data_IF_431452394304
#
_entry.id   IF_431452394304
#
_cell.length_a   1.000
_cell.length_b   1.000
_cell.length_c   1.000
_cell.angle_alpha   90.00
_cell.angle_beta   90.00
_cell.angle_gamma   90.00
#
_symmetry.space_group_name_H-M   'P 1'
#
loop_
_entity.id
_entity.type
_entity.pdbx_description
1 polymer ?
#
# COMPACT_ATOMS: atom_id res chain seq x y z
N UNK A 1 -12.15 -11.33 -42.34
CA UNK A 1 -12.86 -10.54 -40.82
C UNK A 1 -11.72 -10.87 -39.58
N UNK A 2 -11.40 -9.38 -39.79
CA UNK A 2 -10.18 -8.82 -38.66
C UNK A 2 -11.09 -9.03 -37.62
N UNK A 3 -10.84 -9.86 -36.04
CA UNK A 3 -10.90 -9.35 -34.89
C UNK A 3 -9.86 -8.18 -34.15
N UNK A 4 -10.61 -7.30 -33.77
CA UNK A 4 -9.77 -6.38 -33.45
C UNK A 4 -9.17 -6.68 -31.82
N UNK A 5 -7.55 -6.61 -31.49
CA UNK A 5 -7.21 -6.77 -30.57
C UNK A 5 -7.16 -5.92 -29.69
N UNK A 6 -7.93 -5.63 -28.60
CA UNK A 6 -8.40 -4.74 -27.20
C UNK A 6 -7.15 -4.72 -26.75
N UNK A 7 -6.70 -3.42 -27.06
CA UNK A 7 -5.07 -3.06 -26.57
C UNK A 7 -5.75 -2.47 -25.23
N UNK A 8 -6.03 -3.12 -23.94
CA UNK A 8 -6.02 -2.61 -23.02
C UNK A 8 -3.93 -2.13 -22.12
N UNK A 9 -3.70 -1.06 -22.69
CA UNK A 9 -2.44 -0.49 -21.99
C UNK A 9 -2.92 0.02 -21.10
N UNK A 10 -2.09 0.11 -20.04
CA UNK A 10 -2.06 0.82 -18.64
C UNK A 10 -1.62 1.96 -18.97
N UNK A 11 -2.16 3.52 -18.99
CA UNK A 11 -1.55 4.71 -18.81
C UNK A 11 -0.03 4.56 -18.11
N UNK A 12 1.05 5.59 -18.28
CA UNK A 12 1.80 5.62 -17.71
C UNK A 12 1.51 6.57 -16.42
N UNK A 13 2.83 6.23 -15.43
CA UNK A 13 2.54 7.91 -14.65
C UNK A 13 3.97 8.24 -14.75
N UNK A 14 4.71 8.15 -15.58
CA UNK A 14 6.35 8.57 -15.27
C UNK A 14 6.06 10.42 -15.42
N UNK A 15 5.14 11.12 -16.11
CA UNK A 15 5.08 12.07 -16.02
C UNK A 15 4.22 13.24 -14.62
N UNK A 16 4.68 12.26 -13.93
CA UNK A 16 4.26 12.49 -12.69
C UNK A 16 5.31 12.38 -11.63
N UNK A 17 5.71 13.11 -10.62
CA UNK A 17 7.22 12.40 -9.56
C UNK A 17 6.57 11.93 -8.41
N UNK A 18 7.12 10.74 -7.97
CA UNK A 18 6.95 9.46 -7.14
C UNK A 18 6.71 10.75 -6.02
N UNK A 19 5.98 11.23 -5.38
CA UNK A 19 5.58 11.74 -3.95
C UNK A 19 6.44 10.33 -3.07
N UNK A 20 6.65 11.58 -2.10
CA UNK A 20 7.36 11.10 -0.59
C UNK A 20 6.39 10.51 0.57
N UNK A 21 6.53 9.67 1.25
CA UNK A 21 5.56 9.33 2.58
C UNK A 21 5.40 10.71 2.83
N UNK A 22 5.98 11.80 3.38
CA UNK A 22 6.24 13.16 3.87
C UNK A 22 5.28 13.79 3.34
N UNK A 23 5.29 13.40 1.86
CA UNK A 23 4.25 14.97 1.05
C UNK A 23 2.84 14.22 1.09
N UNK A 24 2.58 13.13 1.19
CA UNK A 24 1.52 12.34 1.61
C UNK A 24 0.88 12.35 2.42
N UNK A 25 1.77 12.64 3.72
CA UNK A 25 1.31 12.30 5.02
C UNK A 25 0.96 14.11 4.89
N UNK A 26 1.64 14.88 5.07
CA UNK A 26 0.76 16.46 4.59
C UNK A 26 -0.18 16.48 3.86
N UNK A 27 -0.12 16.33 2.84
CA UNK A 27 -1.48 16.52 2.15
C UNK A 27 -2.85 15.62 2.51
N UNK A 28 -2.61 14.43 3.85
CA UNK A 28 -3.56 14.14 4.23
C UNK A 28 -3.90 14.63 5.25
N UNK A 29 -2.80 15.33 6.19
CA UNK A 29 -3.30 16.48 7.07
C UNK A 29 -3.75 17.27 6.68
N UNK A 30 -3.65 18.38 5.58
CA UNK A 30 -4.37 19.16 5.08
C UNK A 30 -5.85 18.52 4.62
N UNK A 31 -6.11 17.54 3.98
CA UNK A 31 -7.36 17.11 3.71
C UNK A 31 -7.84 16.71 5.00
N UNK A 32 -7.72 16.39 5.93
CA UNK A 32 -8.51 16.26 7.40
C UNK A 32 -8.47 17.52 8.27
N UNK A 33 -8.24 18.83 7.52
CA UNK A 33 -8.63 20.62 7.91
C UNK A 33 -7.61 20.56 9.07
N UNK A 34 -6.26 19.88 9.43
CA UNK A 34 -5.60 19.79 10.77
C UNK A 34 -6.02 19.29 11.59
N UNK A 35 -6.94 18.34 11.53
CA UNK A 35 -7.60 17.39 12.21
C UNK A 35 -5.88 16.26 12.91
N UNK A 36 -5.61 15.87 14.04
CA UNK A 36 -4.93 15.00 14.62
C UNK A 36 -4.86 13.85 13.93
N UNK A 37 -3.83 13.67 12.68
CA UNK A 37 -3.01 12.72 12.09
C UNK A 37 -3.59 11.48 12.71
N UNK A 38 -2.45 11.13 13.83
CA UNK A 38 -2.54 9.84 14.43
C UNK A 38 -3.67 9.63 15.35
N UNK A 39 -5.00 10.31 15.64
CA UNK A 39 -6.14 9.73 15.77
C UNK A 39 -6.89 9.69 15.01
N UNK A 40 -6.79 9.90 14.15
CA UNK A 40 -7.53 9.75 12.74
C UNK A 40 -7.46 8.78 11.83
N UNK A 41 -6.50 8.44 11.48
CA UNK A 41 -5.94 7.93 10.89
C UNK A 41 -5.58 6.79 11.40
N UNK A 42 -4.28 6.51 12.20
CA UNK A 42 -3.97 5.40 12.95
C UNK A 42 -5.14 4.90 13.93
N UNK A 43 -5.37 2.92 13.39
CA UNK A 43 -5.77 2.36 14.31
C UNK A 43 -5.41 1.50 15.37
N UNK A 44 -5.81 1.86 16.80
CA UNK A 44 -5.55 1.32 18.03
C UNK A 44 -6.65 -0.12 18.05
N UNK A 45 -5.43 -1.20 18.25
CA UNK A 45 -6.32 -2.54 18.17
C UNK A 45 -6.02 -3.08 19.62
N UNK A 46 -6.86 -3.70 20.18
CA UNK A 46 -7.22 -4.39 21.43
C UNK A 46 -6.08 -4.80 21.77
N UNK A 47 -5.25 -5.50 21.32
CA UNK A 47 -4.14 -6.39 21.45
C UNK A 47 -2.61 -5.29 21.39
N UNK A 48 -2.91 -4.23 21.00
CA UNK A 48 -2.05 -3.21 21.33
C UNK A 48 -1.23 -2.86 20.14
N UNK A 49 -1.54 -3.32 19.02
CA UNK A 49 -1.06 -3.16 17.33
C UNK A 49 -1.59 -1.83 16.93
N UNK A 50 -0.72 -0.88 16.55
CA UNK A 50 -1.27 0.22 15.55
C UNK A 50 -0.91 -0.17 14.04
N UNK A 51 -2.49 0.10 13.77
CA UNK A 51 -2.10 0.12 12.22
C UNK A 51 -2.36 1.42 11.23
N UNK A 52 -0.75 1.25 10.64
CA UNK A 52 -0.90 2.49 9.63
C UNK A 52 -1.71 2.63 8.23
N UNK A 53 -2.49 3.68 8.60
CA UNK A 53 -3.12 4.02 6.92
C UNK A 53 -2.74 3.97 6.18
N UNK A 54 -1.55 3.25 5.52
CA UNK A 54 -0.83 3.45 4.05
C UNK A 54 0.50 2.23 4.64
N UNK A 55 0.83 1.75 3.82
CA UNK A 55 2.29 0.56 3.88
C UNK A 55 2.80 0.76 2.19
N UNK A 56 3.75 1.26 2.84
CA UNK A 56 5.05 1.06 1.16
C UNK A 56 5.66 0.01 1.57
N UNK A 57 6.24 0.07 -0.05
CA UNK A 57 7.38 -1.23 -0.80
C UNK A 57 8.16 -0.78 0.66
N UNK A 58 8.68 -0.17 1.13
CA UNK A 58 9.82 -0.46 2.40
C UNK A 58 9.15 -0.95 4.01
N UNK A 59 7.89 -1.19 3.89
CA UNK A 59 7.21 -2.32 5.14
C UNK A 59 6.92 -3.66 4.50
N UNK A 60 7.06 -3.27 3.14
CA UNK A 60 6.97 -5.28 2.61
C UNK A 60 8.33 -5.94 2.33
N UNK A 61 8.48 -6.99 3.26
CA UNK A 61 9.18 -7.57 2.84
C UNK A 61 9.32 -8.91 1.91
N UNK A 62 10.07 -8.45 1.02
CA UNK A 62 9.49 -10.19 -0.37
C UNK A 62 9.89 -11.51 0.63
N UNK A 63 8.98 -12.33 1.00
CA UNK A 63 8.93 -13.40 1.20
C UNK A 63 9.51 -14.14 -0.39
N UNK A 64 10.12 -14.83 -0.75
CA UNK A 64 9.58 -15.62 -2.17
C UNK A 64 8.96 -17.09 -2.26
N UNK A 65 8.84 -17.78 -0.88
CA UNK A 65 8.42 -19.11 -0.75
C UNK A 65 7.16 -19.11 -1.10
N UNK A 66 7.02 -20.17 -1.60
CA UNK A 66 5.52 -21.23 -1.96
C UNK A 66 5.07 -21.31 -0.60
N UNK A 67 3.79 -22.17 -1.00
CA UNK A 67 2.79 -22.33 0.28
C UNK A 67 3.58 -23.82 0.23
N UNK A 68 3.71 -24.20 1.69
CA UNK A 68 4.55 -25.43 1.92
C UNK A 68 5.93 -25.66 2.11
N UNK A 69 6.49 -24.38 2.18
CA UNK A 69 8.28 -24.23 2.25
C UNK A 69 8.36 -22.94 3.11
N UNK A 70 9.54 -23.50 3.36
CA UNK A 70 10.00 -22.04 4.65
C UNK A 70 9.66 -22.22 6.23
N UNK A 71 9.11 -20.87 6.34
CA UNK A 71 8.33 -20.69 7.75
C UNK A 71 7.40 -21.35 7.56
N UNK A 72 6.61 -21.39 6.46
CA UNK A 72 4.94 -21.61 6.31
C UNK A 72 4.03 -20.57 6.64
N UNK A 73 4.12 -18.84 6.69
CA UNK A 73 4.13 -18.00 6.33
C UNK A 73 2.38 -18.00 5.58
N UNK A 74 2.65 -18.60 3.86
CA UNK A 74 1.90 -18.77 3.24
C UNK A 74 1.31 -19.96 3.09
N UNK A 75 0.79 -20.95 4.42
CA UNK A 75 0.36 -22.22 4.25
C UNK A 75 1.05 -23.38 4.08
N UNK A 76 0.48 -24.66 4.66
CA UNK A 76 0.62 -26.04 4.70
C UNK A 76 0.16 -26.82 3.99
N UNK A 77 -0.92 -26.95 3.53
CA UNK A 77 -1.67 -27.44 2.53
C UNK A 77 -2.24 -27.37 1.28
#
# INVERSE_FOLDING_TARGET
MANEENQFTRPSLDEFPVPTYDEWKAAAIESLKGADFDKKLLTKTYEGITLKPIYTDADYSANPERPGEGDYLRGTD
#
